data_IF_366243129754
#
_entry.id   IF_366243129754
#
_cell.length_a   1.000
_cell.length_b   1.000
_cell.length_c   1.000
_cell.angle_alpha   90.00
_cell.angle_beta   90.00
_cell.angle_gamma   90.00
#
_symmetry.space_group_name_H-M   'P 1'
#
loop_
_entity.id
_entity.type
_entity.pdbx_description
1 polymer ?
#
# COMPACT_ATOMS: atom_id res chain seq x y z
N UNK A 1 6.90 -22.95 4.53
CA UNK A 1 6.26 -22.06 4.82
C UNK A 1 6.31 -20.79 3.66
N UNK A 2 5.19 -20.29 3.57
CA UNK A 2 4.87 -19.09 2.47
C UNK A 2 5.18 -17.63 3.57
N UNK A 3 6.52 -17.27 2.83
CA UNK A 3 6.77 -16.05 3.72
C UNK A 3 6.67 -14.84 3.02
N UNK A 4 6.37 -14.76 1.28
CA UNK A 4 6.55 -13.68 0.59
C UNK A 4 4.70 -13.57 -0.11
N UNK A 5 4.07 -12.59 -0.50
CA UNK A 5 3.09 -12.19 -1.37
C UNK A 5 3.48 -11.06 -2.29
N UNK A 6 2.69 -11.19 -3.16
CA UNK A 6 2.84 -10.31 -4.47
C UNK A 6 1.96 -9.56 -4.82
N UNK A 7 1.06 -8.52 -4.56
CA UNK A 7 0.07 -7.95 -4.79
C UNK A 7 0.22 -7.04 -6.18
N UNK A 8 -0.50 -7.34 -7.55
CA UNK A 8 -0.30 -6.52 -8.58
C UNK A 8 -1.82 -5.36 -7.99
N UNK A 9 -0.96 -3.99 -8.33
CA UNK A 9 -2.10 -3.33 -8.08
C UNK A 9 -2.01 -2.26 -9.25
N UNK A 10 -1.38 -2.29 -10.24
CA UNK A 10 -1.08 -0.94 -11.42
C UNK A 10 -2.44 -1.69 -12.21
N UNK A 11 -3.41 -1.81 -12.01
CA UNK A 11 -4.79 -1.33 -12.81
C UNK A 11 -5.44 0.11 -12.74
N UNK A 12 -6.02 -0.22 -13.50
CA UNK A 12 -6.73 1.14 -13.25
C UNK A 12 -8.00 1.56 -12.88
N UNK A 13 -8.57 1.13 -12.67
CA UNK A 13 -9.63 1.26 -11.52
C UNK A 13 -10.83 1.02 -12.21
N UNK A 14 -11.02 1.28 -13.84
CA UNK A 14 -11.97 1.42 -14.63
C UNK A 14 -13.05 1.78 -14.00
N UNK A 15 -13.83 0.59 -13.38
CA UNK A 15 -14.94 0.50 -12.80
C UNK A 15 -15.49 1.06 -11.88
N UNK A 16 -14.43 2.31 -11.19
CA UNK A 16 -14.86 3.12 -10.25
C UNK A 16 -14.53 4.52 -10.10
N UNK A 17 -14.31 4.67 -11.91
CA UNK A 17 -14.87 5.90 -12.53
C UNK A 17 -15.93 6.90 -11.87
N UNK A 18 -16.19 8.37 -11.80
CA UNK A 18 -14.42 9.13 -11.71
C UNK A 18 -13.57 8.84 -10.69
N UNK A 19 -14.38 8.51 -9.65
CA UNK A 19 -13.07 8.56 -8.20
C UNK A 19 -11.86 8.22 -8.58
N UNK A 20 -11.58 6.85 -9.03
CA UNK A 20 -10.14 5.89 -9.48
C UNK A 20 -9.52 7.04 -10.50
N UNK A 21 -10.09 8.48 -11.05
CA UNK A 21 -9.28 9.11 -11.72
C UNK A 21 -8.62 9.86 -11.02
N UNK A 22 -8.56 9.94 -10.15
CA UNK A 22 -7.59 10.87 -8.74
C UNK A 22 -6.97 9.82 -7.59
N UNK A 23 -8.02 8.65 -7.29
CA UNK A 23 -7.74 8.10 -6.71
C UNK A 23 -7.65 6.64 -6.28
N UNK A 24 -6.24 5.85 -5.88
CA UNK A 24 -5.94 4.67 -6.49
C UNK A 24 -7.14 3.59 -5.35
N UNK A 25 -7.80 3.03 -6.13
CA UNK A 25 -9.08 2.11 -5.39
C UNK A 25 -8.82 1.11 -4.28
N UNK A 26 -7.35 1.18 -4.21
CA UNK A 26 -7.31 0.33 -3.21
C UNK A 26 -6.94 1.27 -1.87
N UNK A 27 -6.91 2.36 -1.84
CA UNK A 27 -6.55 3.38 -0.67
C UNK A 27 -8.30 3.49 -0.03
N UNK A 28 -9.66 3.71 -1.63
CA UNK A 28 -10.55 3.81 -0.97
C UNK A 28 -11.24 3.24 0.26
N UNK A 29 -12.19 4.04 0.83
CA UNK A 29 -12.42 3.68 2.39
C UNK A 29 -13.46 2.47 2.55
N UNK A 30 -13.26 1.26 3.02
CA UNK A 30 -14.27 0.19 3.63
C UNK A 30 -14.46 0.38 4.89
N UNK A 31 -15.62 1.04 5.38
CA UNK A 31 -15.90 1.17 6.57
C UNK A 31 -14.70 2.31 7.56
N UNK A 32 -14.20 3.51 7.00
CA UNK A 32 -13.11 4.14 7.55
C UNK A 32 -11.51 3.55 7.40
N UNK A 33 -11.40 2.33 6.45
CA UNK A 33 -10.10 2.33 6.43
C UNK A 33 -9.77 1.64 5.04
N UNK A 34 -8.85 1.92 4.53
CA UNK A 34 -8.63 1.42 3.35
C UNK A 34 -8.49 0.00 2.85
N UNK A 35 -8.96 -0.33 1.84
CA UNK A 35 -9.18 -1.77 1.57
C UNK A 35 -7.97 -2.66 1.66
N UNK A 36 -6.68 -1.82 1.28
CA UNK A 36 -5.04 -2.24 1.11
C UNK A 36 -4.52 -2.90 2.50
N UNK A 37 -5.38 -2.08 3.29
CA UNK A 37 -5.10 -2.28 4.94
C UNK A 37 -5.39 -3.71 5.38
N UNK A 38 -6.76 -3.91 4.53
CA UNK A 38 -7.58 -5.40 5.28
C UNK A 38 -6.25 -6.29 4.51
N UNK A 39 -5.77 -6.20 3.45
CA UNK A 39 -4.71 -6.91 2.53
C UNK A 39 -3.73 -7.37 3.39
N UNK A 40 -3.61 -6.19 3.83
CA UNK A 40 -2.03 -6.15 4.97
C UNK A 40 -2.30 -6.79 6.24
N UNK A 41 -3.57 -7.04 7.07
CA UNK A 41 -3.78 -7.76 7.99
C UNK A 41 -4.18 -8.99 7.89
N UNK A 42 -4.62 -9.47 6.47
CA UNK A 42 -5.02 -10.80 5.98
C UNK A 42 -3.66 -11.39 6.27
N UNK A 43 -2.74 -10.86 5.59
CA UNK A 43 -1.13 -11.49 5.47
C UNK A 43 -0.23 -10.98 6.63
N UNK A 44 -0.12 -10.74 7.29
CA UNK A 44 0.00 -10.60 8.61
C UNK A 44 -0.53 -11.94 9.36
N UNK A 45 -1.89 -12.16 9.93
CA UNK A 45 -2.39 -13.50 10.51
C UNK A 45 -2.03 -14.59 9.37
N UNK A 46 -1.89 -14.38 8.29
CA UNK A 46 -1.37 -15.97 7.86
C UNK A 46 0.16 -16.07 7.71
N UNK A 47 0.65 -15.65 8.39
CA UNK A 47 2.15 -15.25 8.82
C UNK A 47 3.00 -14.75 7.39
N UNK A 48 2.60 -14.17 6.49
CA UNK A 48 3.29 -13.05 5.94
C UNK A 48 4.51 -12.50 5.98
N UNK A 49 5.68 -12.66 6.30
CA UNK A 49 6.67 -11.53 6.50
C UNK A 49 6.99 -10.27 4.98
N UNK A 50 6.96 -10.77 4.19
CA UNK A 50 7.15 -9.71 3.65
C UNK A 50 5.93 -9.54 2.24
N UNK A 51 5.86 -8.38 1.46
CA UNK A 51 4.14 -8.49 0.94
C UNK A 51 5.21 -7.32 -0.29
N UNK A 52 5.12 -7.61 -1.76
CA UNK A 52 5.36 -7.07 -2.42
C UNK A 52 4.28 -6.37 -3.48
N UNK A 53 4.01 -4.88 -3.09
CA UNK A 53 2.91 -4.08 -4.19
C UNK A 53 3.94 -4.03 -6.12
N UNK A 54 3.24 -4.18 -6.77
CA UNK A 54 3.72 -3.62 -7.84
C UNK A 54 2.66 -2.38 -8.60
N UNK A 55 2.68 -1.29 -8.71
CA UNK A 55 2.56 -0.05 -8.73
C UNK A 55 2.94 0.41 -9.81
N UNK A 56 1.98 1.69 -10.48
CA UNK A 56 2.34 2.17 -11.83
C UNK A 56 2.58 3.38 -10.95
N UNK A 57 3.41 4.56 -11.80
CA UNK A 57 3.75 5.92 -11.59
C UNK A 57 1.87 6.65 -11.29
N UNK A 58 1.41 6.42 -12.25
CA UNK A 58 -0.35 6.56 -11.58
C UNK A 58 -0.83 6.50 -10.15
N UNK A 59 -0.12 5.63 -9.56
CA UNK A 59 0.05 5.18 -8.19
C UNK A 59 0.27 4.93 -7.45
N UNK A 60 1.27 6.13 -7.20
CA UNK A 60 2.40 6.82 -6.33
C UNK A 60 1.61 7.34 -5.18
N UNK A 61 0.15 7.35 -5.04
CA UNK A 61 -0.58 7.81 -3.19
C UNK A 61 -0.07 6.56 -2.74
N UNK A 62 0.18 5.76 -2.96
CA UNK A 62 -0.07 4.32 -2.35
C UNK A 62 1.31 4.27 -1.87
N UNK A 63 2.10 4.27 -2.51
CA UNK A 63 3.88 4.53 -1.86
C UNK A 63 3.74 5.59 -0.83
N UNK A 64 3.12 6.45 -1.21
CA UNK A 64 3.14 7.62 -0.08
C UNK A 64 1.88 7.47 1.29
N UNK A 65 1.07 6.80 1.36
CA UNK A 65 0.37 6.16 1.96
C UNK A 65 1.11 5.84 3.07
N UNK A 66 2.50 4.77 2.63
CA UNK A 66 3.00 4.65 3.80
C UNK A 66 4.27 4.78 4.19
N UNK A 67 4.68 5.87 3.60
CA UNK A 67 6.12 6.84 3.34
C UNK A 67 5.69 8.07 3.98
N UNK A 68 4.70 9.09 4.00
CA UNK A 68 4.19 10.28 5.04
C UNK A 68 5.09 10.06 6.09
N UNK A 69 5.75 10.30 6.78
CA UNK A 69 7.04 9.97 8.15
C UNK A 69 6.66 11.94 8.68
N UNK A 70 7.20 12.64 7.62
CA UNK A 70 7.10 13.97 8.00
C UNK A 70 5.63 14.48 8.29
N UNK A 71 4.59 14.38 7.74
CA UNK A 71 3.61 14.38 7.87
C UNK A 71 3.06 14.33 9.50
N UNK A 72 3.10 12.95 9.64
CA UNK A 72 3.05 12.13 11.16
C UNK A 72 3.73 12.84 12.17
N UNK A 73 5.25 13.39 11.74
CA UNK A 73 6.30 13.95 12.62
C UNK A 73 6.10 15.07 12.99
N UNK A 74 5.19 15.98 12.07
CA UNK A 74 5.51 17.31 12.11
C UNK A 74 4.26 17.67 13.21
N UNK A 75 2.92 16.98 13.37
CA UNK A 75 1.84 17.03 13.78
C UNK A 75 2.34 16.50 15.43
N UNK A 76 2.76 15.52 15.34
CA UNK A 76 3.50 14.82 16.56
C UNK A 76 4.54 15.92 17.50
N UNK A 77 5.47 16.58 16.59
CA UNK A 77 5.65 17.72 17.69
C UNK A 77 5.39 18.99 18.28
N UNK A 78 4.09 19.31 17.14
CA UNK A 78 3.41 20.56 17.54
C UNK A 78 2.01 19.84 18.86
N UNK A 79 1.73 18.98 18.76
CA UNK A 79 0.40 18.91 19.80
C UNK A 79 0.73 17.04 19.98
N UNK A 80 0.37 16.90 21.60
CA UNK A 80 0.62 15.46 22.17
C UNK A 80 -0.65 14.72 21.64
N UNK A 81 -1.06 14.03 20.74
CA UNK A 81 -2.02 13.35 19.92
C UNK A 81 -1.84 11.86 20.12
N UNK A 82 -1.95 11.29 20.94
CA UNK A 82 -2.30 9.64 20.95
C UNK A 82 -2.68 9.28 19.82
N UNK A 83 -4.18 9.70 19.07
CA UNK A 83 -4.89 8.81 17.98
C UNK A 83 -3.54 9.45 16.74
N UNK A 84 -2.92 10.19 16.61
CA UNK A 84 -1.95 10.30 15.53
C UNK A 84 -0.62 9.61 15.82
N UNK A 85 -0.48 9.49 16.97
CA UNK A 85 0.75 8.41 17.22
C UNK A 85 0.29 7.05 16.89
N UNK A 86 -0.56 6.66 17.06
CA UNK A 86 -1.29 5.07 17.32
C UNK A 86 -1.39 5.17 15.81
N UNK A 87 -2.00 5.65 14.89
CA UNK A 87 -2.03 5.67 13.12
C UNK A 87 -0.46 5.56 12.98
N UNK A 88 0.41 6.24 13.34
CA UNK A 88 1.83 6.65 13.11
C UNK A 88 2.13 5.31 12.81
N UNK A 89 2.59 4.36 14.68
CA UNK A 89 2.97 3.36 14.86
C UNK A 89 2.33 2.42 14.11
N UNK A 90 0.89 2.32 13.51
CA UNK A 90 0.20 1.35 12.70
C UNK A 90 0.94 1.33 11.49
N UNK A 91 0.87 2.44 10.56
CA UNK A 91 2.08 2.94 9.23
C UNK A 91 3.37 2.18 9.34
N UNK A 92 3.75 2.75 10.68
CA UNK A 92 5.28 2.04 10.33
C UNK A 92 5.66 0.38 10.36
N UNK A 93 4.32 -0.47 11.07
CA UNK A 93 4.16 -1.65 11.04
C UNK A 93 4.24 -2.62 9.56
N UNK A 94 3.11 -1.64 9.00
CA UNK A 94 2.99 -2.06 7.42
C UNK A 94 4.11 -1.86 6.74
N UNK A 95 4.66 -0.61 6.93
CA UNK A 95 5.97 0.13 5.89
C UNK A 95 7.23 -1.02 6.07
N UNK A 96 7.43 -1.64 7.31
CA UNK A 96 8.43 -2.73 7.47
C UNK A 96 8.69 -3.68 6.80
N UNK A 97 7.16 -4.33 6.31
CA UNK A 97 7.24 -5.62 5.68
C UNK A 97 6.73 -4.80 3.85
N UNK A 98 6.90 -4.09 3.56
CA UNK A 98 5.85 -3.77 1.59
C UNK A 98 7.68 -3.28 1.60
N UNK A 99 7.53 -4.16 -0.11
CA UNK A 99 8.11 -3.16 -0.93
C UNK A 99 7.97 -2.96 -2.16
N UNK A 100 7.83 -2.14 -3.12
CA UNK A 100 7.52 -1.08 -4.31
C UNK A 100 8.48 -2.35 -5.57
N UNK A 101 7.34 -1.88 -6.42
CA UNK A 101 7.90 -2.51 -7.74
C UNK A 101 7.27 -2.23 -9.04
N UNK A 102 7.80 -1.37 -10.00
CA UNK A 102 7.46 -0.40 -10.96
C UNK A 102 6.90 -1.28 -11.70
N UNK A 103 5.40 -1.42 -12.43
CA UNK A 103 4.83 -1.92 -13.88
C UNK A 103 4.29 -0.58 -14.27
N UNK A 104 4.82 0.12 -15.25
CA UNK A 104 4.25 1.41 -15.92
C UNK A 104 3.19 1.41 -17.23
N UNK A 105 3.39 0.21 -17.59
CA UNK A 105 2.81 -0.66 -19.18
C UNK A 105 2.12 -2.37 -18.65
N UNK A 106 0.64 -2.18 -18.65
CA UNK A 106 -0.11 -3.32 -18.01
C UNK A 106 0.11 -4.09 -19.37
N UNK A 107 0.78 -5.14 -18.95
CA UNK A 107 1.58 -6.15 -20.12
C UNK A 107 0.99 -7.83 -19.24
N UNK A 108 -0.21 -7.45 -18.09
CA UNK A 108 -0.86 -8.52 -17.32
C UNK A 108 -0.07 -9.23 -16.15
N UNK A 109 -0.61 -9.78 -15.68
CA UNK A 109 -0.18 -10.41 -13.93
C UNK A 109 1.09 -11.50 -14.69
N UNK A 110 1.27 -11.76 -15.36
CA UNK A 110 2.58 -12.82 -15.53
C UNK A 110 4.01 -11.68 -15.58
N UNK A 111 4.08 -11.16 -16.16
CA UNK A 111 4.85 -9.93 -16.44
C UNK A 111 5.32 -9.03 -15.19
N UNK A 112 3.51 -8.31 -14.39
CA UNK A 112 4.00 -7.83 -13.22
C UNK A 112 4.34 -8.44 -12.06
N UNK A 113 4.36 -10.05 -12.11
CA UNK A 113 5.38 -11.26 -11.54
C UNK A 113 6.66 -11.23 -11.61
N UNK A 114 7.13 -11.09 -12.92
CA UNK A 114 8.34 -11.24 -13.43
C UNK A 114 9.25 -10.08 -12.47
N UNK A 115 8.26 -8.62 -12.74
CA UNK A 115 8.89 -7.31 -12.27
C UNK A 115 10.01 -7.56 -10.67
N UNK A 116 9.17 -8.80 -10.07
CA UNK A 116 9.30 -8.85 -8.47
C UNK A 116 10.98 -9.81 -8.79
N UNK A 117 11.35 -10.10 -9.75
CA UNK A 117 12.23 -11.46 -9.75
C UNK A 117 13.84 -11.35 -8.94
N UNK A 118 14.44 -10.15 -8.80
CA UNK A 118 15.16 -9.79 -7.96
C UNK A 118 14.62 -9.84 -5.80
N UNK A 119 13.25 -9.94 -6.09
CA UNK A 119 13.48 -10.23 -4.38
C UNK A 119 12.95 -11.50 -4.48
#
# INVERSE_FOLDING_TARGET
>A
MIKQAIIPLAGLGTRLLPLTSVFAKELLPINGKPGLEYILDECIEAGIKEVIFIISHKKLMIKKYFYSDKFYKDIIKRKKNTHVRNEYKKILKYKKMIKFVFQNRPKGTGDAVLKTKRF
#
